data_IF_990682896260
#
_entry.id   IF_990682896260
#
_cell.length_a   1.000
_cell.length_b   1.000
_cell.length_c   1.000
_cell.angle_alpha   90.00
_cell.angle_beta   90.00
_cell.angle_gamma   90.00
#
_symmetry.space_group_name_H-M   'P 1'
#
loop_
_entity.id
_entity.type
_entity.pdbx_description
1 polymer ?
#
# COMPACT_ATOMS: atom_id res chain seq x y z
N UNK A 1 -4.41 -0.30 16.43
CA UNK A 1 -4.10 -0.95 15.39
C UNK A 1 -5.11 -1.10 14.34
N UNK A 2 -4.17 -0.31 12.93
CA UNK A 2 -5.03 0.18 12.04
C UNK A 2 -5.85 -1.06 11.25
N UNK A 3 -7.56 -0.56 11.08
CA UNK A 3 -8.54 -1.72 10.78
C UNK A 3 -7.71 -1.89 9.21
N UNK A 4 -7.91 -0.44 8.56
CA UNK A 4 -7.15 -0.88 6.50
C UNK A 4 -6.20 -1.81 6.48
N UNK A 5 -4.94 -1.25 7.53
CA UNK A 5 -3.62 -2.16 7.88
C UNK A 5 -3.80 -3.91 8.06
N UNK A 6 -4.57 -4.15 8.29
CA UNK A 6 -5.17 -5.42 8.96
C UNK A 6 -5.66 -6.27 7.38
N UNK A 7 -6.52 -5.44 6.62
CA UNK A 7 -6.88 -6.01 5.54
C UNK A 7 -6.39 -6.12 4.57
N UNK A 8 -5.39 -5.06 4.10
CA UNK A 8 -4.42 -5.20 3.28
C UNK A 8 -3.29 -6.18 3.52
N UNK A 9 -2.97 -6.33 4.47
CA UNK A 9 -2.40 -7.77 4.91
C UNK A 9 -2.43 -8.73 5.06
N UNK A 10 -3.73 -8.84 4.95
CA UNK A 10 -4.36 -10.52 4.93
C UNK A 10 -4.58 -10.63 3.92
N UNK A 11 -4.77 -9.50 3.01
CA UNK A 11 -5.02 -9.57 1.64
C UNK A 11 -3.64 -9.72 0.46
N UNK A 12 -2.45 -10.27 1.07
CA UNK A 12 -0.97 -10.05 0.90
C UNK A 12 -0.90 -8.45 0.32
N UNK A 13 -1.40 -7.37 0.26
CA UNK A 13 -0.91 -6.30 -0.66
C UNK A 13 -0.30 -5.62 0.24
N UNK A 14 0.62 -5.80 1.31
CA UNK A 14 1.52 -5.39 2.42
C UNK A 14 2.00 -6.45 3.04
N UNK A 15 3.42 -6.55 3.46
CA UNK A 15 3.82 -7.27 4.23
C UNK A 15 4.12 -6.46 5.66
N UNK A 16 4.28 -6.66 6.45
CA UNK A 16 4.62 -5.92 7.85
C UNK A 16 5.93 -6.79 8.66
N UNK A 17 6.81 -5.74 8.93
CA UNK A 17 8.21 -6.20 9.90
C UNK A 17 7.78 -5.59 11.25
N UNK A 18 8.16 -5.90 12.04
CA UNK A 18 8.40 -5.61 13.56
C UNK A 18 9.50 -5.15 13.76
N UNK A 19 10.03 -4.23 14.03
CA UNK A 19 11.36 -3.35 14.46
C UNK A 19 11.20 -2.46 15.87
N UNK A 20 11.27 -3.79 16.86
CA UNK A 20 10.86 -3.63 18.04
C UNK A 20 9.65 -3.56 18.60
N UNK A 21 9.52 -1.87 19.09
CA UNK A 21 7.87 -1.23 18.83
C UNK A 21 7.34 -0.72 18.30
N UNK A 22 7.81 -0.69 17.03
CA UNK A 22 7.47 -0.24 15.27
C UNK A 22 7.03 -1.64 15.25
N UNK A 23 5.66 -0.92 14.21
CA UNK A 23 5.30 -1.85 12.55
C UNK A 23 5.45 -1.44 11.49
N UNK A 24 6.83 -2.10 10.71
CA UNK A 24 6.61 -1.23 9.59
C UNK A 24 6.07 -1.80 8.05
N UNK A 25 5.14 -1.15 7.20
CA UNK A 25 4.23 -1.57 6.44
C UNK A 25 5.07 -1.75 5.20
N UNK A 26 5.61 -2.74 4.76
CA UNK A 26 5.77 -2.39 3.13
C UNK A 26 4.99 -3.17 1.72
N UNK A 27 4.70 -2.59 0.72
CA UNK A 27 4.27 -3.30 -0.31
C UNK A 27 4.78 -4.76 -0.46
N UNK A 28 3.90 -5.80 -0.91
CA UNK A 28 4.29 -6.79 -0.76
C UNK A 28 5.20 -7.02 -2.65
N UNK A 29 6.75 -7.34 -2.58
CA UNK A 29 7.19 -7.16 -4.07
C UNK A 29 6.67 -8.32 -4.88
N UNK A 30 6.82 -9.09 -4.28
CA UNK A 30 5.80 -10.61 -5.34
C UNK A 30 4.25 -10.90 -5.87
N UNK A 31 3.66 -9.03 -5.61
CA UNK A 31 2.21 -8.94 -6.26
C UNK A 31 2.68 -9.39 -7.51
N UNK A 32 1.38 -10.03 -8.34
CA UNK A 32 1.58 -9.95 -9.09
C UNK A 32 0.93 -8.80 -10.31
N UNK A 33 1.69 -8.68 -11.27
CA UNK A 33 2.15 -7.58 -12.60
C UNK A 33 0.65 -6.61 -12.47
N UNK A 34 -0.44 -7.52 -12.55
CA UNK A 34 -1.88 -6.54 -12.96
C UNK A 34 -2.75 -6.22 -11.46
N UNK A 35 -2.21 -6.84 -10.20
CA UNK A 35 -2.42 -6.15 -9.00
C UNK A 35 -1.30 -4.55 -8.85
N UNK A 36 -0.38 -5.11 -9.29
CA UNK A 36 0.83 -3.89 -8.98
C UNK A 36 0.09 -2.82 -10.01
N UNK A 37 0.07 -2.96 -11.17
CA UNK A 37 -0.48 -2.01 -12.40
C UNK A 37 -1.80 -0.97 -11.47
N UNK A 38 -2.49 -2.19 -11.14
CA UNK A 38 -3.83 -1.43 -10.37
C UNK A 38 -3.36 -0.56 -9.72
N UNK A 39 -3.08 -0.90 -8.52
CA UNK A 39 -2.19 0.07 -7.22
C UNK A 39 -1.87 1.44 -7.72
N UNK A 40 -0.74 1.08 -8.75
CA UNK A 40 0.35 2.50 -9.13
C UNK A 40 -0.78 2.98 -10.15
N UNK A 41 -2.08 3.08 -10.46
CA UNK A 41 -2.72 3.80 -11.20
C UNK A 41 -3.18 4.66 -10.06
N UNK A 42 -4.17 3.82 -9.38
CA UNK A 42 -4.80 4.79 -8.06
C UNK A 42 -4.65 5.79 -7.63
N UNK A 43 -2.56 5.02 -6.98
CA UNK A 43 -1.62 6.25 -6.51
C UNK A 43 -1.19 7.12 -7.14
N UNK A 44 -0.92 7.16 -8.50
CA UNK A 44 -0.96 8.53 -9.98
C UNK A 44 -1.87 9.27 -9.77
N UNK A 45 -2.65 8.18 -9.71
CA UNK A 45 -4.46 9.31 -9.86
C UNK A 45 -4.75 10.22 -8.63
N UNK A 46 -4.30 9.86 -7.69
CA UNK A 46 -4.25 10.62 -5.97
C UNK A 46 -3.32 12.00 -6.36
N UNK A 47 -2.11 11.33 -6.69
CA UNK A 47 -0.98 12.83 -7.06
C UNK A 47 -1.01 13.21 -8.18
N UNK A 48 -2.31 12.88 -8.71
CA UNK A 48 -2.51 14.42 -9.76
C UNK A 48 -3.92 14.89 -9.57
N UNK A 49 -4.61 14.58 -8.51
CA UNK A 49 -5.73 15.18 -8.03
C UNK A 49 -4.78 16.30 -6.97
N UNK A 50 -3.85 15.87 -6.27
CA UNK A 50 -3.36 16.71 -5.36
C UNK A 50 -2.48 17.74 -5.72
N UNK A 51 -2.07 17.44 -6.73
CA UNK A 51 -1.70 18.50 -8.38
C UNK A 51 -2.52 19.62 -8.43
N UNK A 52 -3.62 19.24 -9.10
CA UNK A 52 -4.61 19.64 -9.47
C UNK A 52 -4.84 20.87 -8.06
N UNK A 53 -5.30 20.71 -6.87
CA UNK A 53 -5.74 21.68 -6.16
C UNK A 53 -4.47 22.68 -5.73
N UNK A 54 -3.36 22.57 -5.15
CA UNK A 54 -2.03 22.81 -5.33
C UNK A 54 -2.23 24.36 -6.29
#
# INVERSE_FOLDING_TARGET
MSRHMKVLREAGLVLDRRDAQWVRYRRNLSLAPEYAAVIDAVLTAELNLERKVA
#
